data_IF_833613381149
#
_entry.id   IF_833613381149
#
_cell.length_a   1.000
_cell.length_b   1.000
_cell.length_c   1.000
_cell.angle_alpha   90.00
_cell.angle_beta   90.00
_cell.angle_gamma   90.00
#
_symmetry.space_group_name_H-M   'P 1'
#
loop_
_entity.id
_entity.type
_entity.pdbx_description
1 polymer ?
#
# COMPACT_ATOMS: atom_id res chain seq x y z
N UNK A 1 -7.03 15.84 -24.89
CA UNK A 1 -6.10 14.72 -24.73
C UNK A 1 -4.77 14.46 -23.95
N UNK A 2 -5.46 14.32 -22.70
CA UNK A 2 -3.88 14.40 -21.48
C UNK A 2 -2.92 13.05 -21.68
N UNK A 3 -1.82 13.52 -21.88
CA UNK A 3 -0.35 12.77 -21.87
C UNK A 3 -0.92 11.73 -20.49
N UNK A 4 -1.19 12.18 -19.48
CA UNK A 4 -0.65 11.53 -18.24
C UNK A 4 -0.83 9.91 -17.45
N UNK A 5 -1.41 9.11 -18.92
CA UNK A 5 -1.17 7.54 -18.50
C UNK A 5 0.37 7.16 -18.99
N UNK A 6 0.90 7.81 -20.06
CA UNK A 6 2.26 8.23 -20.19
C UNK A 6 3.49 8.60 -19.35
N UNK A 7 2.94 9.65 -19.04
CA UNK A 7 3.58 10.60 -17.52
C UNK A 7 3.72 9.30 -16.69
N UNK A 8 2.75 8.70 -16.06
CA UNK A 8 2.53 7.80 -14.73
C UNK A 8 3.69 6.52 -15.17
N UNK A 9 3.95 6.17 -16.34
CA UNK A 9 4.32 4.90 -16.66
C UNK A 9 6.09 5.20 -16.65
N UNK A 10 6.35 6.60 -16.57
CA UNK A 10 7.66 7.04 -16.80
C UNK A 10 8.21 7.42 -15.39
N UNK A 11 7.19 7.67 -13.94
CA UNK A 11 6.85 8.17 -12.97
C UNK A 11 7.54 6.45 -12.40
N UNK A 12 6.79 5.50 -12.74
CA UNK A 12 7.18 4.43 -11.80
C UNK A 12 8.48 3.58 -12.43
N UNK A 13 9.09 4.00 -12.97
CA UNK A 13 10.90 2.99 -13.32
C UNK A 13 11.54 4.25 -13.20
N UNK A 14 10.93 5.43 -12.75
CA UNK A 14 12.26 6.31 -11.62
C UNK A 14 12.87 5.63 -10.60
N UNK A 15 14.45 6.16 -10.40
CA UNK A 15 15.17 5.37 -9.35
C UNK A 15 14.58 6.85 -8.07
N UNK A 16 14.41 7.90 -8.26
CA UNK A 16 13.97 9.21 -7.39
C UNK A 16 13.18 9.85 -8.49
N UNK A 17 12.05 10.67 -7.29
CA UNK A 17 11.03 12.11 -8.12
C UNK A 17 11.94 13.07 -6.73
N UNK A 18 11.98 13.85 -7.32
CA UNK A 18 12.18 15.66 -7.22
C UNK A 18 10.99 15.96 -7.27
N UNK A 19 10.48 16.56 -6.19
CA UNK A 19 9.13 17.32 -5.77
C UNK A 19 9.79 18.58 -5.36
N UNK A 20 9.00 19.57 -6.63
CA UNK A 20 9.37 20.79 -6.40
C UNK A 20 8.34 21.32 -5.67
N UNK A 21 8.44 22.41 -4.91
CA UNK A 21 7.43 23.09 -4.25
C UNK A 21 7.84 24.56 -4.39
N UNK A 22 6.64 25.64 -4.20
CA UNK A 22 6.62 27.05 -3.69
C UNK A 22 6.53 26.84 -2.77
N UNK A 23 8.06 27.75 -2.04
CA UNK A 23 8.27 28.03 -0.59
C UNK A 23 6.90 29.11 0.29
N UNK A 24 6.02 29.75 -0.67
CA UNK A 24 4.94 30.54 -0.36
C UNK A 24 4.20 29.71 0.24
N UNK A 25 3.62 28.55 -0.72
CA UNK A 25 2.52 27.83 -0.07
C UNK A 25 2.78 26.28 -0.58
N UNK A 26 3.54 25.93 0.20
CA UNK A 26 4.11 24.43 -0.13
C UNK A 26 2.87 23.08 -0.21
N UNK A 27 2.25 23.36 1.24
CA UNK A 27 1.38 22.25 1.83
C UNK A 27 0.84 22.07 1.12
N UNK A 28 -0.12 22.96 0.10
CA UNK A 28 -1.52 22.38 -0.39
C UNK A 28 -0.98 21.60 -1.63
N UNK A 29 0.09 22.05 -2.23
CA UNK A 29 0.53 21.57 -3.73
C UNK A 29 0.91 20.26 -3.03
N UNK A 30 2.07 19.83 -1.89
CA UNK A 30 3.19 18.94 -1.88
C UNK A 30 1.31 17.77 -1.57
N UNK A 31 0.54 18.05 -0.83
CA UNK A 31 -0.52 17.19 -0.55
C UNK A 31 -1.35 16.62 -1.68
N UNK A 32 -1.16 17.35 -2.60
CA UNK A 32 -2.13 16.52 -3.83
C UNK A 32 -1.14 16.28 -4.47
N UNK A 33 -0.03 16.62 -4.65
CA UNK A 33 1.28 15.79 -5.23
C UNK A 33 1.15 14.33 -4.73
N UNK A 34 1.04 14.10 -3.86
CA UNK A 34 1.97 13.02 -2.70
C UNK A 34 -0.03 12.25 -3.12
N UNK A 35 -1.01 12.53 -2.63
CA UNK A 35 -1.86 11.73 -2.97
C UNK A 35 -2.19 11.15 -4.56
N UNK A 36 -2.10 11.88 -5.70
CA UNK A 36 -2.20 11.24 -6.96
C UNK A 36 -0.99 10.48 -6.99
N UNK A 37 0.12 10.46 -6.12
CA UNK A 37 1.50 9.63 -6.59
C UNK A 37 0.87 8.38 -5.84
N UNK A 38 0.46 8.19 -4.97
CA UNK A 38 0.08 7.07 -3.70
C UNK A 38 -1.16 6.71 -4.82
N UNK A 39 -2.02 7.07 -5.62
CA UNK A 39 -2.81 6.69 -6.13
C UNK A 39 -2.78 5.48 -7.16
N UNK A 40 -1.63 6.23 -8.10
CA UNK A 40 -1.04 5.38 -8.71
C UNK A 40 0.09 4.49 -8.33
N UNK A 41 -0.28 3.75 -7.12
CA UNK A 41 0.90 3.01 -6.56
C UNK A 41 2.62 3.63 -6.37
N UNK A 42 3.00 4.96 -6.29
CA UNK A 42 3.84 5.14 -6.27
C UNK A 42 3.76 5.43 -4.27
N UNK A 43 5.48 4.40 -3.85
CA UNK A 43 5.28 4.94 -2.26
C UNK A 43 6.25 5.45 -2.00
N UNK A 44 5.93 6.69 -1.65
CA UNK A 44 7.36 7.84 -1.16
C UNK A 44 7.73 7.20 0.07
N UNK A 45 9.22 7.70 0.30
CA UNK A 45 9.80 7.59 1.38
C UNK A 45 9.87 6.56 2.53
N UNK A 46 9.02 5.47 1.23
CA UNK A 46 8.25 4.19 2.72
C UNK A 46 9.55 2.73 1.61
N UNK A 47 9.78 2.12 2.43
CA UNK A 47 9.91 0.37 2.71
C UNK A 47 8.97 -0.41 2.45
N UNK A 48 8.83 -1.39 1.82
CA UNK A 48 7.95 -2.37 1.81
C UNK A 48 7.21 -2.87 3.14
N UNK A 49 6.37 -3.10 3.20
CA UNK A 49 5.75 -3.65 4.86
C UNK A 49 6.37 -4.61 5.00
N UNK A 50 6.75 -5.62 6.18
CA UNK A 50 7.40 -6.77 6.75
C UNK A 50 5.99 -7.61 7.24
N UNK A 51 5.38 -7.76 5.83
CA UNK A 51 3.69 -8.55 5.78
C UNK A 51 4.14 -9.91 4.86
N UNK A 52 4.12 -11.24 4.89
CA UNK A 52 4.28 -12.62 4.31
C UNK A 52 2.92 -13.06 4.21
N UNK A 53 2.39 -12.97 2.79
CA UNK A 53 1.49 -13.73 2.33
C UNK A 53 1.58 -14.92 1.63
N UNK A 54 1.18 -15.74 1.90
CA UNK A 54 0.89 -17.36 1.56
C UNK A 54 -0.56 -17.64 1.08
N UNK A 55 -0.81 -17.82 -0.71
CA UNK A 55 -1.98 -18.27 -0.92
C UNK A 55 -1.78 -19.89 -0.77
N UNK A 56 -2.79 -20.36 -0.10
CA UNK A 56 -3.15 -22.01 0.01
C UNK A 56 -4.41 -22.37 -1.29
N UNK A 57 -4.37 -23.84 -1.53
CA UNK A 57 -5.99 -24.06 -1.75
C UNK A 57 -6.66 -24.42 -1.15
N UNK A 58 -6.41 -24.83 0.36
CA UNK A 58 -7.46 -24.93 1.20
C UNK A 58 -6.97 -24.58 2.76
N UNK A 59 -8.00 -24.80 3.55
CA UNK A 59 -7.49 -24.23 5.11
C UNK A 59 -7.99 -22.57 5.54
N UNK A 60 -8.88 -21.98 4.53
CA UNK A 60 -9.30 -20.66 5.32
C UNK A 60 -8.03 -19.59 5.41
N UNK A 61 -8.49 -18.64 6.00
CA UNK A 61 -7.58 -17.37 6.30
C UNK A 61 -7.23 -17.67 7.25
N UNK A 62 -5.90 -17.53 7.48
CA UNK A 62 -4.51 -17.92 8.90
C UNK A 62 -4.18 -16.86 9.26
N UNK A 63 -3.87 -16.07 10.58
CA UNK A 63 -3.46 -14.68 10.69
C UNK A 63 -2.49 -15.06 11.43
N UNK A 64 -1.12 -14.70 11.79
CA UNK A 64 -0.28 -14.74 12.32
C UNK A 64 -0.04 -13.17 12.71
N UNK A 65 0.48 -12.67 13.91
CA UNK A 65 0.82 -11.68 14.21
C UNK A 65 1.85 -12.06 15.38
N UNK A 66 3.11 -11.18 14.86
CA UNK A 66 4.58 -11.11 15.80
C UNK A 66 4.76 -10.01 16.60
N UNK A 67 3.76 -9.20 16.46
CA UNK A 67 3.72 -7.95 17.07
C UNK A 67 2.06 -7.60 17.26
N UNK A 68 1.66 -6.71 18.14
CA UNK A 68 0.76 -6.00 18.78
C UNK A 68 0.09 -5.37 17.54
N UNK A 69 -0.98 -5.34 17.12
CA UNK A 69 -1.45 -4.58 15.76
C UNK A 69 -2.44 -3.51 16.73
N UNK A 70 -2.19 -2.34 15.83
CA UNK A 70 -3.34 -0.79 16.60
C UNK A 70 -3.96 -0.70 15.58
N UNK A 71 -3.71 -0.47 14.47
CA UNK A 71 -4.21 0.23 12.84
C UNK A 71 -4.88 -1.58 12.23
N UNK A 72 -4.86 -2.70 12.77
CA UNK A 72 -5.81 -3.80 11.79
C UNK A 72 -6.09 -4.73 12.74
N UNK A 73 -7.55 -5.31 12.20
CA UNK A 73 -8.41 -6.17 13.22
C UNK A 73 -8.65 -7.42 12.08
N UNK A 74 -8.43 -8.53 12.78
CA UNK A 74 -8.45 -9.65 11.96
C UNK A 74 -9.94 -9.89 11.15
N UNK A 75 -11.00 -8.95 11.83
CA UNK A 75 -12.00 -8.81 10.81
C UNK A 75 -12.01 -8.34 9.47
N UNK A 76 -11.52 -7.42 9.31
CA UNK A 76 -10.87 -6.38 8.38
C UNK A 76 -9.81 -6.77 7.64
N UNK A 77 -8.75 -7.71 7.88
CA UNK A 77 -7.70 -8.90 7.21
C UNK A 77 -8.68 -9.54 6.86
N UNK A 78 -9.69 -10.78 7.29
CA UNK A 78 -10.72 -11.61 6.53
C UNK A 78 -11.67 -10.58 5.47
N UNK A 79 -12.47 -9.66 5.75
CA UNK A 79 -12.91 -8.94 4.25
C UNK A 79 -12.19 -8.59 3.39
N UNK A 80 -10.78 -7.70 3.39
CA UNK A 80 -9.83 -7.62 2.67
C UNK A 80 -9.47 -9.04 1.48
N UNK A 81 -9.38 -9.87 2.59
CA UNK A 81 -8.76 -11.46 1.69
C UNK A 81 -10.14 -12.08 0.71
N UNK A 82 -11.79 -11.67 1.22
CA UNK A 82 -12.41 -12.38 0.46
C UNK A 82 -13.07 -11.19 -0.51
N UNK A 83 -12.70 -9.72 -0.46
CA UNK A 83 -13.01 -8.86 -1.71
C UNK A 83 -12.20 -9.11 -2.34
N UNK A 84 -10.92 -9.85 -2.31
CA UNK A 84 -9.77 -10.10 -3.30
C UNK A 84 -9.97 -11.34 -3.79
N UNK A 85 -11.03 -11.92 -3.66
CA UNK A 85 -11.69 -13.64 -4.19
C UNK A 85 -10.51 -14.88 -3.33
N UNK A 86 -9.70 -14.71 -1.69
CA UNK A 86 -8.88 -15.60 -1.83
C UNK A 86 -9.46 -16.11 -0.45
N UNK A 87 -9.84 -17.02 -0.75
CA UNK A 87 -10.63 -17.95 0.13
C UNK A 87 -9.76 -18.63 1.29
N UNK A 88 -8.35 -18.94 0.70
CA UNK A 88 -7.09 -19.86 1.67
C UNK A 88 -5.99 -18.93 1.43
N UNK A 89 -5.29 -18.45 2.31
CA UNK A 89 -3.83 -18.49 2.71
C UNK A 89 -3.87 -18.02 4.07
N UNK A 90 -2.49 -17.80 4.17
CA UNK A 90 -1.48 -17.32 5.94
C UNK A 90 -1.09 -16.07 5.35
N UNK A 91 -1.58 -15.13 6.47
CA UNK A 91 -1.00 -13.83 6.47
C UNK A 91 -0.19 -14.06 7.25
N UNK A 92 1.17 -13.57 8.03
CA UNK A 92 1.86 -13.53 8.77
C UNK A 92 2.43 -11.83 8.92
N UNK A 93 2.06 -11.01 10.10
CA UNK A 93 2.27 -9.63 10.23
C UNK A 93 3.46 -9.17 11.24
N UNK A 94 4.66 -8.77 10.64
CA UNK A 94 5.46 -8.84 11.46
C UNK A 94 5.98 -7.54 12.22
N UNK A 95 4.85 -6.61 11.89
CA UNK A 95 5.01 -4.77 11.93
C UNK A 95 3.57 -4.33 12.02
N UNK A 96 3.35 -3.11 12.99
CA UNK A 96 2.17 -2.77 12.77
C UNK A 96 1.63 -2.05 11.44
N UNK A 97 1.26 -2.86 10.67
CA UNK A 97 0.95 -2.51 9.62
C UNK A 97 -0.79 -2.05 9.34
N UNK A 98 -0.69 -1.01 8.23
CA UNK A 98 -2.13 -0.39 7.89
C UNK A 98 -3.19 -1.39 6.79
N UNK A 99 -4.19 -1.57 7.06
CA UNK A 99 -5.13 -1.98 5.96
C UNK A 99 -4.33 -1.98 4.34
N UNK A 100 -3.86 -0.54 3.73
CA UNK A 100 -3.60 0.04 2.50
C UNK A 100 -1.89 -0.71 2.47
N UNK A 101 -1.13 -1.00 3.66
CA UNK A 101 0.08 -1.72 3.13
C UNK A 101 -0.20 -3.30 3.19
N UNK A 102 -1.62 -3.77 3.59
CA UNK A 102 -2.08 -5.35 3.31
C UNK A 102 -2.45 -5.35 1.82
N UNK A 103 -3.26 -4.29 1.30
CA UNK A 103 -3.84 -4.17 0.21
C UNK A 103 -2.85 -4.23 -1.20
N UNK A 104 -1.69 -3.36 -1.06
CA UNK A 104 -0.75 -2.80 -1.83
C UNK A 104 0.34 -4.44 -2.43
#
# INVERSE_FOLDING_TARGET
>A
KGRGRQVIGVARTCNLILIVLDASQPMTHKKIIERELEGFGIRLNQQPPNIKFVKKDSGGINITKSVPLTKLDDVTIQAICKEYRILSCDVTLREDCTADQLID
#
